data_IF_927893144036
#
_entry.id   IF_927893144036
#
_cell.length_a   1.000
_cell.length_b   1.000
_cell.length_c   1.000
_cell.angle_alpha   90.00
_cell.angle_beta   90.00
_cell.angle_gamma   90.00
#
_symmetry.space_group_name_H-M   'P 1'
#
loop_
_entity.id
_entity.type
_entity.pdbx_description
1 polymer ?
#
# COMPACT_ATOMS: atom_id res chain seq x y z
N UNK A 1 22.18 -2.69 -18.30
CA UNK A 1 20.55 -2.75 -17.63
C UNK A 1 21.10 -2.36 -15.95
N UNK A 2 21.97 -3.44 -15.13
CA UNK A 2 21.76 -3.27 -13.88
C UNK A 2 22.05 -1.88 -13.17
N UNK A 3 22.84 -1.12 -14.11
CA UNK A 3 22.88 0.41 -13.38
C UNK A 3 21.96 1.57 -13.50
N UNK A 4 21.04 0.77 -14.84
CA UNK A 4 19.78 1.43 -15.64
C UNK A 4 18.84 1.21 -14.14
N UNK A 5 18.34 -0.12 -13.55
CA UNK A 5 17.47 -0.25 -13.02
C UNK A 5 17.86 0.13 -11.53
N UNK A 6 19.29 0.01 -10.67
CA UNK A 6 19.43 0.59 -9.55
C UNK A 6 19.23 1.90 -9.39
N UNK A 7 19.12 2.74 -10.58
CA UNK A 7 19.02 4.37 -10.40
C UNK A 7 17.87 4.63 -10.61
N UNK A 8 17.17 4.06 -11.44
CA UNK A 8 16.21 4.65 -12.26
C UNK A 8 14.76 4.07 -11.61
N UNK A 9 14.98 2.78 -10.74
CA UNK A 9 13.43 2.14 -10.24
C UNK A 9 12.75 2.98 -9.43
N UNK A 10 13.69 3.83 -8.60
CA UNK A 10 13.30 4.32 -7.20
C UNK A 10 12.25 5.54 -7.91
N UNK A 11 13.31 6.79 -8.66
CA UNK A 11 12.56 7.88 -9.59
C UNK A 11 11.31 7.43 -9.87
N UNK A 12 11.25 6.51 -11.15
CA UNK A 12 10.18 6.45 -12.08
C UNK A 12 9.16 5.59 -11.16
N UNK A 13 9.02 4.98 -9.86
CA UNK A 13 7.77 4.71 -9.18
C UNK A 13 7.60 5.95 -8.39
N UNK A 14 8.45 6.46 -7.60
CA UNK A 14 8.10 7.71 -6.61
C UNK A 14 7.77 8.50 -7.38
N UNK A 15 8.30 9.10 -8.18
CA UNK A 15 7.88 10.24 -9.11
C UNK A 15 6.52 10.08 -10.34
N UNK A 16 7.50 9.12 -11.37
CA UNK A 16 6.78 8.82 -12.47
C UNK A 16 5.36 8.29 -11.74
N UNK A 17 5.42 7.45 -11.76
CA UNK A 17 3.93 6.79 -11.52
C UNK A 17 3.37 7.28 -10.13
N UNK A 18 3.46 8.21 -9.35
CA UNK A 18 2.95 8.80 -8.09
C UNK A 18 2.79 9.87 -8.48
N UNK A 19 3.51 10.41 -9.28
CA UNK A 19 3.38 11.53 -10.11
C UNK A 19 2.09 12.37 -10.93
N UNK A 20 2.21 11.07 -12.08
CA UNK A 20 1.11 10.52 -13.15
C UNK A 20 -0.30 10.59 -12.42
N UNK A 21 0.28 9.45 -10.73
CA UNK A 21 -1.29 9.46 -10.51
C UNK A 21 -1.91 10.83 -9.39
N UNK A 22 -1.11 11.81 -9.02
CA UNK A 22 -1.35 13.00 -8.55
C UNK A 22 -1.84 13.55 -9.71
N UNK A 23 -1.42 14.31 -10.81
CA UNK A 23 -2.08 14.67 -11.97
C UNK A 23 -3.25 14.37 -12.34
N UNK A 24 -3.24 12.80 -12.55
CA UNK A 24 -4.67 12.26 -13.15
C UNK A 24 -5.78 12.73 -12.11
N UNK A 25 -5.38 13.00 -10.29
CA UNK A 25 -6.65 12.73 -9.53
C UNK A 25 -6.84 14.46 -9.68
N UNK A 26 -6.01 15.28 -9.72
CA UNK A 26 -6.01 16.58 -9.92
C UNK A 26 -6.97 17.18 -11.11
N UNK A 27 -6.27 16.85 -12.36
CA UNK A 27 -7.35 16.79 -13.30
C UNK A 27 -8.95 16.42 -13.37
N UNK A 28 -8.98 15.42 -12.34
CA UNK A 28 -10.00 14.51 -12.22
C UNK A 28 -10.55 13.74 -13.31
N UNK A 29 -9.62 13.02 -13.77
CA UNK A 29 -10.04 11.91 -15.01
C UNK A 29 -10.36 10.77 -14.45
N UNK A 30 -11.23 9.90 -15.31
CA UNK A 30 -11.53 8.71 -14.63
C UNK A 30 -10.47 7.90 -14.49
N UNK A 31 -11.00 6.94 -12.62
CA UNK A 31 -10.56 6.18 -12.10
C UNK A 31 -10.07 5.01 -12.70
N UNK A 32 -10.47 4.52 -13.97
CA UNK A 32 -9.86 3.75 -14.73
C UNK A 32 -8.57 3.87 -15.21
N UNK A 33 -7.85 4.97 -15.42
CA UNK A 33 -6.12 5.07 -15.17
C UNK A 33 -5.75 4.62 -14.39
N UNK A 34 -6.20 4.54 -12.72
CA UNK A 34 -5.44 4.10 -11.63
C UNK A 34 -5.25 2.47 -12.10
N UNK A 35 -5.96 1.66 -12.25
CA UNK A 35 -5.68 0.50 -12.51
C UNK A 35 -4.38 0.57 -13.63
N UNK A 36 -3.73 1.21 -14.62
CA UNK A 36 -3.07 1.25 -14.89
C UNK A 36 -2.12 1.53 -14.62
N UNK A 37 -1.82 2.72 -14.04
CA UNK A 37 -0.46 2.73 -13.10
C UNK A 37 -0.31 1.60 -11.80
N UNK A 38 -1.51 0.92 -11.51
CA UNK A 38 -1.13 0.06 -10.24
C UNK A 38 -0.12 -1.71 -11.37
N UNK A 39 -1.06 -1.74 -12.07
CA UNK A 39 -0.11 -2.77 -13.36
C UNK A 39 0.62 -2.60 -13.53
N UNK A 40 1.45 -1.21 -13.61
CA UNK A 40 2.52 -0.79 -14.40
C UNK A 40 3.57 -0.55 -13.37
N UNK A 41 3.22 0.18 -11.85
CA UNK A 41 3.81 -0.49 -10.86
C UNK A 41 4.69 -1.91 -10.47
N UNK A 42 3.39 -2.06 -10.47
CA UNK A 42 3.65 -4.02 -9.99
C UNK A 42 4.17 -4.60 -11.30
N UNK A 43 4.20 -4.31 -12.24
CA UNK A 43 5.69 -4.69 -13.63
C UNK A 43 6.70 -4.51 -13.55
N UNK A 44 6.89 -2.97 -13.00
CA UNK A 44 8.05 -2.25 -12.79
C UNK A 44 8.99 -3.20 -11.67
N UNK A 45 7.72 -3.49 -10.30
CA UNK A 45 8.94 -4.07 -9.54
C UNK A 45 8.82 -5.40 -9.46
N UNK A 46 8.34 -6.33 -10.20
CA UNK A 46 8.63 -7.26 -10.70
C UNK A 46 9.79 -8.20 -11.50
N UNK A 47 10.05 -6.79 -12.59
CA UNK A 47 10.80 -6.80 -13.33
C UNK A 47 12.33 -5.80 -12.96
N UNK A 48 12.34 -5.12 -12.20
CA UNK A 48 13.43 -4.45 -11.03
C UNK A 48 14.20 -6.09 -10.23
N UNK A 49 13.10 -6.79 -9.86
CA UNK A 49 13.54 -8.02 -8.92
C UNK A 49 13.98 -9.17 -9.75
N UNK A 50 13.54 -9.35 -10.81
CA UNK A 50 14.23 -9.92 -11.70
C UNK A 50 15.79 -9.50 -12.54
N UNK A 51 15.87 -8.60 -12.53
CA UNK A 51 16.83 -7.59 -13.11
C UNK A 51 17.91 -7.56 -11.85
N UNK A 52 17.67 -7.14 -10.98
CA UNK A 52 18.35 -6.87 -9.82
C UNK A 52 18.01 -7.62 -8.52
N UNK A 53 18.45 -8.83 -8.63
CA UNK A 53 17.99 -9.47 -7.20
C UNK A 53 19.16 -9.17 -6.03
N UNK A 54 18.26 -9.06 -4.67
CA UNK A 54 19.07 -9.11 -3.38
C UNK A 54 20.08 -10.47 -3.28
N UNK A 55 18.98 -11.66 -3.51
CA UNK A 55 19.79 -12.92 -3.71
C UNK A 55 19.67 -13.81 -4.93
N UNK A 56 19.82 -14.55 -5.38
CA UNK A 56 19.54 -14.94 -6.63
C UNK A 56 18.54 -16.48 -6.96
N UNK A 57 18.39 -16.68 -5.80
CA UNK A 57 17.71 -18.17 -5.09
C UNK A 57 16.26 -17.33 -4.94
N UNK A 58 15.94 -16.26 -4.61
CA UNK A 58 14.48 -15.30 -4.20
C UNK A 58 14.01 -14.98 -5.91
N UNK A 59 14.41 -15.37 -6.97
CA UNK A 59 14.32 -15.30 -8.13
C UNK A 59 13.34 -16.47 -8.54
N UNK A 60 13.95 -17.55 -8.01
CA UNK A 60 12.68 -19.08 -7.85
C UNK A 60 11.49 -18.68 -7.01
N UNK A 61 10.61 -20.01 -7.31
CA UNK A 61 9.66 -19.69 -6.46
C UNK A 61 10.28 -21.05 -5.39
N UNK A 62 9.77 -21.25 -4.40
CA UNK A 62 9.78 -22.02 -3.48
C UNK A 62 8.91 -22.88 -2.89
N UNK A 63 8.62 -23.82 -2.09
CA UNK A 63 7.36 -23.96 -1.62
C UNK A 63 6.27 -23.75 -0.88
N UNK A 64 6.18 -21.59 -1.37
CA UNK A 64 5.87 -21.00 -0.93
C UNK A 64 4.67 -20.24 -1.24
N UNK A 65 5.14 -20.59 -2.95
CA UNK A 65 4.33 -20.03 -3.95
C UNK A 65 2.38 -19.97 -3.62
N UNK A 66 1.98 -20.77 -3.53
CA UNK A 66 0.32 -21.61 -3.14
C UNK A 66 -0.01 -21.13 -2.03
N UNK A 67 0.94 -20.97 -1.14
CA UNK A 67 0.12 -20.20 0.46
C UNK A 67 0.04 -18.84 -0.12
N UNK A 68 1.48 -18.29 -0.95
CA UNK A 68 1.49 -16.59 -1.12
C UNK A 68 0.13 -16.35 -2.11
N UNK A 69 0.22 -16.65 -3.23
CA UNK A 69 -1.04 -16.62 -4.19
C UNK A 69 -2.52 -16.23 -3.17
N UNK A 70 -2.60 -17.43 -2.40
CA UNK A 70 -3.75 -16.89 -1.22
C UNK A 70 -4.40 -15.95 -0.83
N UNK A 71 -2.57 -15.75 0.26
CA UNK A 71 -2.35 -14.77 0.87
C UNK A 71 -3.41 -13.33 -0.06
N UNK A 72 -2.72 -13.37 -1.20
CA UNK A 72 -2.63 -12.03 -2.46
C UNK A 72 -3.67 -12.23 -2.41
N UNK A 73 -4.86 -12.97 -2.96
CA UNK A 73 -5.86 -12.94 -3.72
C UNK A 73 -6.87 -12.60 -2.39
N UNK A 74 -7.15 -13.40 -1.13
CA UNK A 74 -7.51 -12.92 -0.14
C UNK A 74 -7.57 -11.42 0.22
N UNK A 75 -6.30 -10.80 0.14
CA UNK A 75 -5.95 -9.76 0.93
C UNK A 75 -6.05 -8.41 0.20
N UNK A 76 -6.04 -8.49 -1.03
CA UNK A 76 -6.23 -7.84 -2.17
C UNK A 76 -7.92 -7.91 -2.33
N UNK A 77 -8.65 -8.80 -2.49
CA UNK A 77 -9.89 -8.50 -2.34
C UNK A 77 -10.37 -7.80 -1.39
N UNK A 78 -10.01 -7.95 -0.04
CA UNK A 78 -10.42 -7.34 1.22
C UNK A 78 -10.02 -5.77 1.30
N UNK A 79 -8.99 -5.18 0.18
CA UNK A 79 -8.38 -3.75 -0.28
C UNK A 79 -9.65 -3.42 -1.12
N UNK A 80 -10.15 -4.22 -2.28
CA UNK A 80 -10.66 -3.80 -3.13
C UNK A 80 -12.34 -3.99 -2.46
N UNK A 81 -12.43 -4.54 -1.97
CA UNK A 81 -14.01 -4.51 -0.95
C UNK A 81 -14.09 -3.12 0.17
N UNK A 82 -12.66 -2.87 0.75
CA UNK A 82 -12.87 -1.80 1.25
C UNK A 82 -12.98 -0.67 1.19
N UNK A 83 -12.03 -0.67 -0.43
CA UNK A 83 -12.03 0.88 -0.96
C UNK A 83 -13.31 0.73 -1.84
N UNK A 84 -14.30 -0.45 -1.99
CA UNK A 84 -15.47 -0.38 -3.16
C UNK A 84 -16.49 0.59 -1.75
N UNK A 85 -16.13 0.13 -0.58
CA UNK A 85 -17.08 0.93 0.39
C UNK A 85 -17.04 2.39 0.79
N UNK A 86 -15.71 3.10 0.42
CA UNK A 86 -15.59 4.41 0.54
C UNK A 86 -16.82 5.30 -0.02
N UNK A 87 -17.17 5.08 -1.50
CA UNK A 87 -18.43 5.87 -1.94
C UNK A 87 -19.43 5.62 -1.03
N UNK A 88 -19.68 4.52 -0.80
CA UNK A 88 -20.87 4.21 0.24
C UNK A 88 -20.94 5.16 1.32
N UNK A 89 -19.78 5.15 2.26
CA UNK A 89 -19.74 5.95 3.39
C UNK A 89 -19.64 7.34 3.41
N UNK A 90 -19.01 7.70 2.00
CA UNK A 90 -19.17 9.15 1.93
C UNK A 90 -20.82 9.90 1.52
N UNK A 91 -21.65 8.55 0.89
CA UNK A 91 -22.98 9.25 0.40
C UNK A 91 -23.65 9.53 1.65
N UNK A 92 -23.16 8.53 2.90
CA UNK A 92 -24.10 8.75 3.99
C UNK A 92 -23.66 9.30 5.38
N UNK A 93 -22.63 9.45 5.52
CA UNK A 93 -21.68 10.67 6.73
C UNK A 93 -21.96 11.62 6.71
N UNK A 94 -22.19 12.22 7.82
CA UNK A 94 -22.65 13.77 7.76
C UNK A 94 -21.17 14.57 7.74
N UNK A 95 -20.49 14.22 8.02
CA UNK A 95 -18.83 15.32 8.56
C UNK A 95 -18.00 15.28 7.05
N UNK A 96 -18.68 15.67 6.41
CA UNK A 96 -18.27 16.17 4.86
C UNK A 96 -17.13 17.94 4.70
N UNK A 97 -17.42 18.38 6.35
CA UNK A 97 -17.13 19.89 6.11
C UNK A 97 -15.77 19.93 6.88
N UNK A 98 -15.11 18.79 7.46
CA UNK A 98 -13.64 19.02 7.96
C UNK A 98 -12.44 18.82 7.27
N UNK A 99 -12.72 18.32 5.93
CA UNK A 99 -11.48 17.87 5.16
C UNK A 99 -11.15 19.59 4.46
N UNK A 100 -10.04 20.17 4.24
CA UNK A 100 -9.74 21.28 3.47
C UNK A 100 -9.47 21.34 2.43
N UNK A 101 -10.51 21.53 1.49
CA UNK A 101 -11.27 21.04 0.38
C UNK A 101 -10.36 22.33 -0.60
N UNK A 102 -10.15 23.59 0.38
CA UNK A 102 -9.51 24.61 -0.06
C UNK A 102 -8.04 24.79 -0.39
N UNK A 103 -7.47 23.81 -0.18
CA UNK A 103 -5.80 23.21 0.50
C UNK A 103 -5.20 22.86 -1.48
N UNK A 104 -4.05 23.78 -1.94
CA UNK A 104 -3.98 22.58 -3.40
C UNK A 104 -4.03 21.54 -3.31
N UNK A 105 -4.38 20.78 -4.22
CA UNK A 105 -4.24 19.10 -4.45
C UNK A 105 -3.40 18.17 -3.69
N UNK A 106 -2.11 18.51 -4.39
CA UNK A 106 -1.46 18.18 -3.38
C UNK A 106 -0.62 18.71 -2.57
N UNK A 107 -0.82 19.11 -1.66
CA UNK A 107 -1.05 19.19 -0.11
C UNK A 107 -1.76 18.86 0.56
N UNK A 108 -3.67 18.47 -0.10
CA UNK A 108 -4.16 17.21 0.22
C UNK A 108 -3.91 15.96 -0.10
N UNK A 109 -3.06 15.44 -1.24
CA UNK A 109 -2.66 14.44 -1.00
C UNK A 109 -1.44 13.91 -0.11
N UNK A 110 -0.29 14.85 0.01
CA UNK A 110 0.48 14.71 1.26
C UNK A 110 -0.11 14.74 2.34
N UNK A 111 -1.54 15.47 3.16
CA UNK A 111 -2.09 15.44 4.15
C UNK A 111 -2.33 14.25 4.09
N UNK A 112 -3.09 13.49 3.11
CA UNK A 112 -3.73 12.19 3.33
C UNK A 112 -2.87 11.34 3.58
N UNK A 113 -1.45 11.19 2.73
CA UNK A 113 -0.47 10.06 2.90
C UNK A 113 -0.40 10.19 4.19
N UNK A 114 0.30 11.03 4.85
CA UNK A 114 0.35 11.34 6.53
C UNK A 114 -0.36 11.11 7.45
N UNK A 115 -1.54 11.19 7.26
CA UNK A 115 -2.56 10.19 8.44
C UNK A 115 -2.92 9.25 8.06
N UNK A 116 -2.80 8.61 6.88
CA UNK A 116 -2.69 7.22 6.54
C UNK A 116 -1.36 6.08 7.03
N UNK A 117 -0.34 6.56 6.62
CA UNK A 117 0.62 6.43 6.97
C UNK A 117 1.20 6.04 8.27
N UNK A 118 0.33 7.42 9.12
CA UNK A 118 0.27 7.48 10.81
C UNK A 118 -0.40 6.59 11.18
N UNK A 119 -1.79 5.94 10.88
CA UNK A 119 -2.35 5.48 11.14
C UNK A 119 -2.09 3.69 11.14
N UNK A 120 -1.25 3.42 9.76
CA UNK A 120 -0.43 2.19 9.53
C UNK A 120 0.71 1.79 10.52
N UNK A 121 1.23 2.75 10.40
CA UNK A 121 2.67 2.94 11.16
C UNK A 121 2.37 2.42 12.66
N UNK A 122 1.63 3.18 13.11
CA UNK A 122 1.26 2.99 14.92
C UNK A 122 0.24 1.85 15.26
N UNK A 123 -0.32 1.39 13.69
CA UNK A 123 -0.82 -0.64 14.53
C UNK A 123 -0.12 -1.34 13.78
N UNK A 124 0.94 -1.10 13.18
CA UNK A 124 2.34 -2.08 13.13
C UNK A 124 3.38 -1.90 14.36
N UNK A 125 3.38 -0.57 14.49
CA UNK A 125 4.14 -0.19 16.31
C UNK A 125 3.87 -1.16 17.43
N UNK A 126 2.33 -0.82 17.64
CA UNK A 126 1.83 -1.43 18.50
C UNK A 126 1.63 -3.34 18.30
N UNK A 127 1.67 -3.97 17.36
CA UNK A 127 1.67 -5.36 16.88
C UNK A 127 3.03 -5.84 17.51
N UNK A 128 3.90 -4.79 17.41
CA UNK A 128 5.45 -5.39 17.90
C UNK A 128 5.39 -5.37 19.93
N UNK A 129 4.56 -4.87 20.26
CA UNK A 129 4.38 -4.65 22.06
C UNK A 129 3.45 -5.02 22.48
N UNK A 130 2.50 -5.65 21.81
CA UNK A 130 0.68 -6.06 22.31
C UNK A 130 0.83 -7.44 21.95
N UNK A 131 1.10 -8.92 23.04
CA UNK A 131 0.99 -9.82 22.44
C UNK A 131 -0.34 -10.35 21.23
N UNK A 132 -1.47 -9.48 21.66
CA UNK A 132 -2.41 -10.38 20.73
C UNK A 132 -2.20 -10.28 19.56
N UNK A 133 -1.76 -8.60 19.08
CA UNK A 133 -1.78 -8.19 17.80
C UNK A 133 -0.58 -8.76 17.14
N UNK A 134 0.37 -9.25 18.27
CA UNK A 134 1.51 -9.80 17.60
C UNK A 134 1.28 -11.00 16.90
N UNK A 135 0.31 -11.93 17.67
CA UNK A 135 -0.03 -13.02 17.29
C UNK A 135 -0.87 -12.90 15.03
N UNK A 136 -1.37 -11.42 15.59
CA UNK A 136 -1.98 -11.05 14.08
C UNK A 136 -0.79 -10.81 13.40
N UNK A 137 0.14 -10.36 13.77
CA UNK A 137 1.77 -10.03 12.95
C UNK A 137 2.50 -10.55 12.75
N UNK A 138 2.34 -11.54 13.32
CA UNK A 138 3.44 -13.00 12.68
C UNK A 138 3.43 -13.39 11.85
N UNK A 139 2.12 -13.50 10.85
CA UNK A 139 2.15 -13.73 9.46
C UNK A 139 2.71 -13.42 8.49
N UNK A 140 2.93 -11.59 8.45
CA UNK A 140 3.88 -10.87 8.18
C UNK A 140 5.48 -11.00 8.19
N UNK A 141 5.57 -11.72 9.41
CA UNK A 141 7.03 -12.17 9.86
C UNK A 141 7.33 -13.64 9.41
N UNK A 142 6.62 -14.08 8.69
CA UNK A 142 6.52 -15.69 8.60
C UNK A 142 7.41 -15.88 7.31
N UNK A 143 7.53 -14.54 6.37
CA UNK A 143 7.82 -15.03 4.99
C UNK A 143 9.80 -14.84 5.29
N UNK A 144 10.13 -16.07 4.48
CA UNK A 144 11.24 -16.81 4.43
C UNK A 144 12.12 -16.42 2.92
N UNK A 145 11.73 -15.51 1.99
CA UNK A 145 12.25 -15.00 0.97
C UNK A 145 11.40 -13.42 0.94
N UNK A 146 12.41 -12.63 0.52
CA UNK A 146 11.63 -11.31 0.04
C UNK A 146 11.50 -10.86 -1.76
N UNK A 147 10.25 -10.53 -1.90
CA UNK A 147 9.96 -10.21 -3.22
C UNK A 147 8.64 -9.26 -3.17
N UNK A 148 8.67 -8.79 -4.40
CA UNK A 148 7.24 -7.52 -4.10
C UNK A 148 6.00 -7.53 -3.79
N UNK A 149 5.42 -8.47 -3.49
CA UNK A 149 4.55 -9.09 -2.67
C UNK A 149 4.08 -9.49 -1.23
N UNK A 150 5.38 -9.67 -0.68
CA UNK A 150 5.11 -9.96 0.74
C UNK A 150 4.65 -9.21 1.45
N UNK A 151 4.35 -7.58 0.88
CA UNK A 151 3.69 -7.00 1.48
C UNK A 151 2.57 -6.99 1.96
N UNK A 152 1.96 -7.82 0.57
CA UNK A 152 0.19 -8.74 1.26
C UNK A 152 0.10 -10.02 1.95
N UNK A 153 1.39 -10.36 2.94
CA UNK A 153 1.52 -11.31 3.46
C UNK A 153 1.12 -10.98 4.91
N UNK A 154 0.04 -10.85 5.14
CA UNK A 154 -1.18 -10.34 6.25
C UNK A 154 -2.26 -11.22 6.39
N UNK A 155 -2.33 -11.25 8.38
CA UNK A 155 -3.45 -12.08 8.88
C UNK A 155 -4.52 -10.61 8.31
N UNK A 156 -5.75 -11.28 7.52
CA UNK A 156 -6.68 -10.52 7.07
C UNK A 156 -7.20 -9.66 8.38
N UNK A 157 -7.27 -9.78 9.42
CA UNK A 157 -8.13 -8.89 11.00
C UNK A 157 -6.57 -7.62 10.49
N UNK A 158 -5.56 -8.85 11.15
CA UNK A 158 -4.34 -7.32 10.48
C UNK A 158 -4.38 -6.51 10.19
N UNK A 159 -4.32 -6.77 8.74
CA UNK A 159 -4.41 -5.84 7.41
C UNK A 159 -6.36 -4.90 7.49
N UNK A 160 -7.45 -5.38 8.31
CA UNK A 160 -8.79 -4.45 8.47
C UNK A 160 -7.77 -3.61 9.68
N UNK A 161 -6.97 -3.99 10.58
CA UNK A 161 -6.80 -2.81 12.03
C UNK A 161 -6.16 -1.66 11.38
N UNK A 162 -4.95 -2.08 10.24
CA UNK A 162 -4.36 -1.12 9.51
C UNK A 162 -4.66 -0.15 9.12
N UNK A 163 -5.70 -0.77 7.72
CA UNK A 163 -6.69 0.00 7.36
C UNK A 163 -7.33 0.93 7.89
N UNK A 164 -8.28 0.61 8.85
CA UNK A 164 -9.21 1.04 9.62
C UNK A 164 -8.50 2.58 10.07
N UNK A 165 -7.21 2.28 11.07
CA UNK A 165 -6.60 3.36 11.74
C UNK A 165 -6.09 3.99 10.62
N UNK A 166 -5.66 3.90 9.19
CA UNK A 166 -5.35 4.29 8.03
C UNK A 166 -6.22 5.26 7.49
N UNK A 167 -7.36 4.33 7.34
CA UNK A 167 -8.24 4.98 6.39
C UNK A 167 -9.36 5.83 7.23
N UNK A 168 -9.97 5.18 7.95
CA UNK A 168 -11.03 5.87 8.78
C UNK A 168 -10.87 7.45 9.28
N UNK A 169 -10.12 7.88 9.80
CA UNK A 169 -9.77 9.26 9.75
C UNK A 169 -10.00 10.13 8.31
N UNK A 170 -9.55 9.72 7.55
CA UNK A 170 -9.74 10.67 6.46
C UNK A 170 -11.20 10.35 6.12
N UNK A 171 -11.86 9.70 6.11
CA UNK A 171 -13.59 9.10 5.63
C UNK A 171 -14.06 10.05 6.68
N UNK A 172 -13.65 10.14 8.23
CA UNK A 172 -14.13 10.98 8.75
C UNK A 172 -14.28 12.10 8.82
N UNK A 173 -13.19 12.63 8.27
CA UNK A 173 -13.02 14.33 7.91
C UNK A 173 -13.59 14.79 6.57
N UNK A 174 -13.97 13.43 5.53
CA UNK A 174 -14.81 13.73 4.49
C UNK A 174 -13.60 14.21 3.33
N UNK A 175 -12.74 13.45 3.29
CA UNK A 175 -11.52 12.76 2.04
C UNK A 175 -12.61 12.94 0.78
N UNK A 176 -11.86 13.90 -0.05
CA UNK A 176 -12.55 13.76 -1.64
C UNK A 176 -12.24 12.72 -2.27
N UNK A 177 -13.06 11.95 -3.12
CA UNK A 177 -13.30 10.87 -4.37
C UNK A 177 -11.51 10.64 -4.72
N UNK A 178 -11.43 12.33 -5.60
CA UNK A 178 -10.13 12.22 -6.22
C UNK A 178 -8.57 12.37 -5.65
N UNK A 179 -9.14 12.23 -4.31
CA UNK A 179 -8.15 12.46 -3.39
C UNK A 179 -7.78 11.17 -3.03
N UNK A 180 -8.95 10.22 -2.58
CA UNK A 180 -8.74 8.91 -2.13
C UNK A 180 -8.26 7.77 -2.96
N UNK A 181 -8.73 8.37 -4.45
CA UNK A 181 -8.51 7.57 -5.92
C UNK A 181 -6.76 8.00 -6.06
N UNK A 182 -6.22 9.24 -6.05
CA UNK A 182 -4.52 9.27 -5.68
C UNK A 182 -4.13 8.19 -4.66
N UNK A 183 -4.29 8.43 -3.83
CA UNK A 183 -3.55 7.99 -2.50
C UNK A 183 -3.96 6.44 -2.75
N UNK A 184 -4.50 5.74 -3.55
CA UNK A 184 -4.83 4.38 -3.75
C UNK A 184 -4.38 3.73 -4.46
N UNK A 185 -3.73 4.34 -5.19
CA UNK A 185 -2.92 4.53 -6.23
C UNK A 185 -1.32 4.12 -6.38
N UNK A 186 -1.38 4.89 -5.55
CA UNK A 186 0.22 5.68 -4.75
C UNK A 186 0.66 4.21 -3.42
N UNK A 187 -0.41 3.72 -2.83
CA UNK A 187 -0.52 2.70 -1.86
C UNK A 187 -0.07 1.39 -2.41
N UNK A 188 -0.69 0.74 -3.32
CA UNK A 188 -0.38 -0.53 -4.18
C UNK A 188 0.61 -0.24 -4.53
N UNK A 189 1.74 0.50 -4.39
CA UNK A 189 3.11 -0.30 -5.51
C UNK A 189 3.98 -0.82 -4.14
N UNK A 190 4.65 -1.91 -4.29
CA UNK A 190 5.47 -2.69 -3.75
C UNK A 190 6.26 -1.74 -2.73
N UNK A 191 5.97 -1.94 -1.17
CA UNK A 191 6.98 -1.08 -0.45
C UNK A 191 7.94 -2.18 0.31
N UNK A 192 8.87 -2.42 -0.44
CA UNK A 192 10.09 -3.18 0.39
C UNK A 192 10.56 -1.97 1.82
N UNK A 193 10.44 -2.38 2.99
CA UNK A 193 10.69 -2.04 4.18
C UNK A 193 11.64 -3.16 5.01
N UNK A 194 13.00 -3.39 4.87
CA UNK A 194 14.24 -4.16 4.83
C UNK A 194 14.57 -3.66 6.78
N UNK A 195 14.16 -4.78 7.50
CA UNK A 195 14.98 -4.51 9.09
C UNK A 195 15.10 -5.85 9.34
N UNK A 196 16.33 -6.47 9.35
CA UNK A 196 16.56 -7.77 9.97
C UNK A 196 16.10 -7.91 11.63
N UNK A 197 14.96 -8.86 11.61
CA UNK A 197 14.94 -9.19 13.13
C UNK A 197 15.81 -10.27 13.15
N UNK A 198 16.98 -9.81 13.92
CA UNK A 198 17.73 -10.94 14.75
C UNK A 198 16.80 -11.42 15.83
N UNK A 199 17.00 -13.18 15.49
CA UNK A 199 16.05 -14.09 16.45
C UNK A 199 16.60 -13.53 17.45
N UNK A 200 15.93 -13.17 18.97
CA UNK A 200 16.24 -13.19 20.09
C UNK A 200 16.56 -14.74 20.24
N UNK A 201 17.57 -14.69 21.12
CA UNK A 201 18.14 -16.66 22.27
C UNK A 201 17.31 -16.33 22.76
#
# INVERSE_FOLDING_TARGET
>A
MTTLVRWGYVPVVLIGINGAAAYRGAVHASELWAVALIITAVVCSFAAERILPYRVEWNSSLEDAGRDTIHDVVNESFILASVAVIPVLAAVMPFHDWWPAEWPFVVQLLFAILIADFGITTVHLASHRVGWLWRLHAVHHSVGRFYGLNGLMKHPVHQALEMATGVLPLILLGIPVNVASALTAGWTVPRQRSLPIRPGR
#
